data_IF_987528151615
#
_entry.id   IF_987528151615
#
_cell.length_a   1.000
_cell.length_b   1.000
_cell.length_c   1.000
_cell.angle_alpha   90.00
_cell.angle_beta   90.00
_cell.angle_gamma   90.00
#
_symmetry.space_group_name_H-M   'P 1'
#
loop_
_entity.id
_entity.type
_entity.pdbx_description
1 polymer ?
#
# COMPACT_ATOMS: atom_id res chain seq x y z
N UNK A 1 -62.21 -0.09 -13.16
CA UNK A 1 -61.84 -0.53 -11.98
C UNK A 1 -61.11 -0.86 -11.09
N UNK A 2 -59.83 -0.19 -11.55
CA UNK A 2 -58.46 -0.18 -11.67
C UNK A 2 -57.72 0.87 -10.62
N UNK A 3 -58.81 1.94 -11.05
CA UNK A 3 -57.72 3.23 -10.06
C UNK A 3 -58.75 2.89 -8.77
N UNK A 4 -59.92 2.44 -8.41
CA UNK A 4 -60.02 2.37 -6.62
C UNK A 4 -59.37 1.35 -6.26
N UNK A 5 -58.44 0.24 -6.65
CA UNK A 5 -57.93 -0.72 -5.85
C UNK A 5 -56.70 -0.08 -6.08
N UNK A 6 -56.05 0.97 -6.85
CA UNK A 6 -54.65 1.20 -6.41
C UNK A 6 -55.14 2.42 -5.70
N UNK A 7 -56.01 3.03 -5.34
CA UNK A 7 -55.92 3.91 -4.50
C UNK A 7 -56.03 3.45 -3.00
N UNK A 8 -56.92 2.45 -3.00
CA UNK A 8 -56.86 1.24 -1.56
C UNK A 8 -55.47 0.82 -1.17
N UNK A 9 -54.98 0.13 -1.89
CA UNK A 9 -53.23 -0.41 -2.04
C UNK A 9 -52.66 1.30 -1.78
N UNK A 10 -52.62 2.32 -2.28
CA UNK A 10 -51.92 3.15 -1.76
C UNK A 10 -52.26 3.91 -0.01
N UNK A 11 -53.15 3.86 0.07
CA UNK A 11 -54.05 4.05 1.40
C UNK A 11 -53.43 2.96 2.72
N UNK A 12 -53.37 1.59 2.19
CA UNK A 12 -52.63 0.50 2.81
C UNK A 12 -51.25 0.54 3.43
N UNK A 13 -50.80 1.24 2.24
CA UNK A 13 -49.21 1.05 1.93
C UNK A 13 -48.54 2.27 3.01
N UNK A 14 -49.64 3.47 2.69
CA UNK A 14 -49.19 4.66 3.50
C UNK A 14 -49.56 4.47 4.93
N UNK A 15 -50.58 3.31 5.68
CA UNK A 15 -50.70 2.89 6.90
C UNK A 15 -49.22 1.67 7.29
N UNK A 16 -48.27 1.38 6.54
CA UNK A 16 -47.65 0.75 6.66
C UNK A 16 -46.06 0.91 6.76
N UNK A 17 -46.44 2.43 5.90
CA UNK A 17 -44.76 3.27 5.16
C UNK A 17 -43.97 3.55 6.37
N UNK A 18 -43.89 2.63 7.55
CA UNK A 18 -42.87 2.76 8.48
C UNK A 18 -41.72 1.28 8.48
N UNK A 19 -42.56 0.65 7.98
CA UNK A 19 -42.20 -0.78 7.97
C UNK A 19 -41.84 -0.95 6.51
N UNK A 20 -42.55 -0.49 5.49
CA UNK A 20 -42.33 -0.46 4.22
C UNK A 20 -40.80 0.44 3.84
N UNK A 21 -40.59 1.28 4.80
CA UNK A 21 -39.04 2.04 4.82
C UNK A 21 -38.19 1.25 5.12
N UNK A 22 -38.39 0.69 6.51
CA UNK A 22 -37.68 -0.17 6.92
C UNK A 22 -36.68 -1.37 6.40
N UNK A 23 -38.13 -2.62 5.18
CA UNK A 23 -37.53 -3.28 4.33
C UNK A 23 -36.80 -2.59 3.63
N UNK A 24 -37.32 -1.50 2.86
CA UNK A 24 -36.57 -0.73 1.95
C UNK A 24 -35.32 -0.75 2.29
N UNK A 25 -34.83 0.08 3.08
CA UNK A 25 -33.52 0.52 3.51
C UNK A 25 -32.70 -0.91 3.60
N UNK A 26 -33.37 -1.98 4.34
CA UNK A 26 -32.66 -3.15 4.48
C UNK A 26 -32.24 -4.05 3.07
N UNK A 27 -33.08 -3.44 2.07
CA UNK A 27 -32.77 -4.42 1.15
C UNK A 27 -31.39 -3.64 0.14
N UNK A 28 -31.77 -2.14 0.17
CA UNK A 28 -31.15 -0.88 -0.04
C UNK A 28 -29.53 -1.12 0.39
N UNK A 29 -29.37 -1.31 1.77
CA UNK A 29 -28.51 -1.33 2.64
C UNK A 29 -27.50 -2.90 1.94
N UNK A 30 -28.18 -3.75 2.25
CA UNK A 30 -27.35 -5.09 1.17
C UNK A 30 -26.91 -4.74 0.01
N UNK A 31 -28.15 -4.38 -1.08
CA UNK A 31 -27.46 -4.51 -2.23
C UNK A 31 -26.15 -3.32 -2.34
N UNK A 32 -26.33 -1.79 -1.72
CA UNK A 32 -24.89 -1.53 -1.75
C UNK A 32 -24.16 -1.64 -1.03
N UNK A 33 -24.23 -2.74 -0.01
CA UNK A 33 -22.70 -2.99 0.84
C UNK A 33 -22.32 -3.67 -0.06
N UNK A 34 -23.09 -5.16 -1.69
CA UNK A 34 -22.79 -5.67 -2.00
C UNK A 34 -21.93 -5.47 -3.68
N UNK A 35 -22.52 -4.29 -4.22
CA UNK A 35 -22.04 -3.11 -5.09
C UNK A 35 -20.65 -2.70 -4.90
N UNK A 36 -20.24 -1.98 -3.26
CA UNK A 36 -19.66 -1.21 -3.07
C UNK A 36 -18.36 -2.24 -2.56
N UNK A 37 -18.51 -2.92 -2.25
CA UNK A 37 -17.27 -4.28 -1.74
C UNK A 37 -17.27 -5.00 -2.77
N UNK A 38 -17.81 -5.58 -3.64
CA UNK A 38 -17.75 -5.96 -5.30
C UNK A 38 -16.65 -5.08 -5.61
N UNK A 39 -16.91 -3.68 -5.94
CA UNK A 39 -15.82 -2.62 -6.85
C UNK A 39 -14.89 -1.70 -5.93
N UNK A 40 -15.06 -2.16 -4.87
CA UNK A 40 -13.57 -2.09 -4.37
C UNK A 40 -12.60 -3.35 -4.38
N UNK A 41 -13.23 -4.49 -4.21
CA UNK A 41 -12.04 -5.56 -4.65
C UNK A 41 -11.13 -5.68 -5.82
N UNK A 42 -12.22 -5.08 -6.74
CA UNK A 42 -12.10 -5.06 -8.33
C UNK A 42 -11.09 -3.94 -8.53
N UNK A 43 -11.56 -2.80 -7.99
CA UNK A 43 -10.74 -1.72 -7.86
C UNK A 43 -9.25 -1.24 -7.23
N UNK A 44 -9.31 -2.50 -6.17
CA UNK A 44 -8.17 -2.17 -5.77
C UNK A 44 -7.00 -3.32 -6.41
N UNK A 45 -7.28 -4.29 -7.01
CA UNK A 45 -6.48 -5.28 -7.95
C UNK A 45 -6.58 -4.25 -9.12
N UNK A 46 -7.10 -3.46 -9.79
CA UNK A 46 -6.70 -2.87 -10.81
C UNK A 46 -5.52 -1.23 -10.45
N UNK A 47 -5.71 -1.07 -9.42
CA UNK A 47 -5.25 0.18 -8.87
C UNK A 47 -3.80 -0.97 -8.09
N UNK A 48 -3.78 -1.81 -8.02
CA UNK A 48 -2.73 -2.26 -7.83
C UNK A 48 -1.36 -2.66 -9.07
N UNK A 49 -2.41 -3.40 -9.76
CA UNK A 49 -1.61 -3.23 -11.59
C UNK A 49 -1.07 -2.33 -11.78
N UNK A 50 -2.07 -1.06 -11.40
CA UNK A 50 -1.47 0.25 -12.33
C UNK A 50 -0.07 1.03 -11.73
N UNK A 51 0.10 0.70 -10.54
CA UNK A 51 0.88 1.37 -9.40
C UNK A 51 1.75 0.77 -9.92
N UNK A 52 1.91 -0.57 -9.21
CA UNK A 52 2.99 -1.39 -9.76
C UNK A 52 4.17 -2.05 -10.93
N UNK A 53 2.63 -1.82 -12.08
CA UNK A 53 3.15 -1.70 -13.40
C UNK A 53 4.75 -1.03 -13.63
N UNK A 54 5.23 -1.72 -14.34
CA UNK A 54 6.31 -1.08 -15.43
C UNK A 54 6.22 -0.18 -16.02
N UNK A 55 5.84 1.04 -16.07
CA UNK A 55 5.62 2.26 -17.01
C UNK A 55 5.68 3.47 -16.60
N UNK A 56 6.14 4.66 -17.57
CA UNK A 56 5.95 6.11 -17.30
C UNK A 56 5.33 6.50 -16.06
N UNK A 57 4.09 6.36 -15.95
CA UNK A 57 2.97 6.47 -14.89
C UNK A 57 3.10 5.32 -13.97
N UNK A 58 3.59 4.62 -13.91
CA UNK A 58 3.71 3.38 -12.34
C UNK A 58 4.94 4.09 -11.92
N UNK A 59 5.33 3.33 -10.54
CA UNK A 59 6.31 3.94 -9.61
C UNK A 59 7.63 2.36 -10.22
N UNK A 60 7.43 2.13 -11.16
CA UNK A 60 8.14 0.77 -11.03
C UNK A 60 8.66 0.04 -9.91
N UNK A 61 7.61 -0.77 -9.29
CA UNK A 61 8.32 -1.28 -7.71
C UNK A 61 8.94 -2.59 -8.38
N UNK A 62 10.15 -2.96 -7.57
CA UNK A 62 11.25 -4.00 -8.14
C UNK A 62 10.19 -5.27 -7.49
N UNK A 63 10.27 -6.38 -8.56
CA UNK A 63 9.93 -7.45 -8.06
C UNK A 63 10.72 -8.27 -6.82
N UNK A 64 12.29 -8.71 -6.66
CA UNK A 64 12.34 -8.78 -5.77
C UNK A 64 13.34 -7.50 -5.30
N UNK A 65 13.21 -7.86 -3.64
CA UNK A 65 14.48 -7.14 -3.17
C UNK A 65 15.75 -8.01 -2.34
N UNK A 66 17.34 -7.79 -2.21
CA UNK A 66 18.01 -8.22 -1.66
C UNK A 66 18.44 -7.41 -0.57
N UNK A 67 18.24 -7.58 0.54
CA UNK A 67 18.51 -6.98 1.55
C UNK A 67 20.02 -7.45 2.66
N UNK A 68 20.83 -6.68 2.81
CA UNK A 68 22.08 -6.95 3.48
C UNK A 68 21.72 -6.45 5.13
N UNK A 69 21.31 -7.35 5.89
CA UNK A 69 21.02 -6.70 7.52
C UNK A 69 21.56 -6.03 8.24
N UNK A 70 23.49 -6.18 7.64
CA UNK A 70 24.17 -5.33 8.30
C UNK A 70 25.46 -4.74 7.55
N UNK A 71 25.92 -4.04 7.28
CA UNK A 71 27.35 -3.93 6.56
C UNK A 71 26.53 -3.06 5.24
N UNK A 72 27.11 -2.75 4.23
CA UNK A 72 27.34 -2.05 3.06
C UNK A 72 27.95 -2.73 1.92
N UNK A 73 27.36 -3.06 0.87
CA UNK A 73 28.29 -3.39 -0.36
C UNK A 73 28.61 -2.07 -0.93
N UNK A 74 30.30 -2.31 -1.57
CA UNK A 74 30.69 -1.38 -2.61
C UNK A 74 29.99 -1.61 -3.83
N UNK A 75 30.19 -0.55 -4.55
CA UNK A 75 29.49 -0.14 -5.98
C UNK A 75 29.91 -1.18 -6.43
N UNK A 76 31.53 -1.76 -6.81
CA UNK A 76 32.38 -2.57 -7.48
C UNK A 76 31.15 -4.25 -6.80
N UNK A 77 31.19 -4.26 -5.73
CA UNK A 77 30.24 -5.79 -5.19
C UNK A 77 29.28 -5.70 -5.58
N UNK A 78 28.24 -4.50 -5.53
CA UNK A 78 27.02 -4.86 -6.34
C UNK A 78 26.67 -4.95 -7.10
N UNK A 79 27.44 -4.49 -8.14
CA UNK A 79 27.64 -4.39 -9.67
C UNK A 79 27.68 -5.78 -10.17
N UNK A 80 28.62 -6.82 -9.37
CA UNK A 80 29.49 -7.77 -9.75
C UNK A 80 28.39 -8.79 -8.88
N UNK A 81 27.61 -8.64 -8.30
CA UNK A 81 26.22 -9.38 -7.68
C UNK A 81 25.29 -9.36 -8.73
N UNK A 82 24.66 -7.92 -9.27
CA UNK A 82 23.63 -7.73 -10.36
C UNK A 82 23.95 -8.62 -11.37
N UNK A 83 25.41 -8.47 -12.00
CA UNK A 83 25.45 -9.21 -13.18
C UNK A 83 25.99 -10.53 -12.72
N UNK A 84 26.03 -11.31 -11.58
CA UNK A 84 26.09 -12.94 -11.53
C UNK A 84 24.14 -13.11 -11.50
N UNK A 85 23.70 -12.79 -10.88
CA UNK A 85 22.10 -12.91 -10.92
C UNK A 85 21.65 -12.91 -12.23
N UNK A 86 22.22 -12.17 -13.49
CA UNK A 86 22.07 -12.10 -14.78
C UNK A 86 22.82 -13.78 -15.35
N UNK A 87 23.80 -14.38 -15.08
CA UNK A 87 24.21 -15.20 -15.26
C UNK A 87 23.38 -16.76 -15.15
N UNK A 88 23.54 -17.93 -15.86
CA UNK A 88 22.36 -18.89 -15.91
C UNK A 88 21.01 -18.50 -14.97
N UNK A 89 20.51 -17.52 -15.51
CA UNK A 89 19.08 -16.90 -15.13
C UNK A 89 17.94 -18.10 -15.52
N UNK A 90 17.06 -18.48 -15.08
CA UNK A 90 15.74 -19.36 -14.90
C UNK A 90 15.59 -18.94 -16.44
N UNK A 91 15.45 -19.92 -17.42
CA UNK A 91 15.32 -20.20 -18.55
C UNK A 91 13.42 -19.79 -19.26
N UNK A 92 12.71 -20.23 -17.93
CA UNK A 92 11.28 -20.20 -18.14
C UNK A 92 10.55 -18.74 -17.23
N UNK A 93 11.65 -17.87 -16.35
CA UNK A 93 11.05 -16.87 -15.32
C UNK A 93 11.61 -15.59 -17.06
N UNK A 94 10.40 -14.60 -16.61
CA UNK A 94 10.97 -12.73 -17.01
C UNK A 94 12.36 -12.54 -16.56
N UNK A 95 13.22 -12.26 -17.78
CA UNK A 95 14.40 -11.69 -17.98
C UNK A 95 14.43 -10.68 -16.58
N UNK A 96 15.33 -10.17 -16.49
CA UNK A 96 16.16 -8.69 -15.40
C UNK A 96 15.90 -7.69 -16.40
N UNK A 97 15.50 -6.72 -16.03
CA UNK A 97 15.46 -5.55 -16.79
C UNK A 97 16.49 -4.63 -16.34
N UNK A 98 16.25 -4.46 -14.75
CA UNK A 98 17.32 -3.50 -13.68
C UNK A 98 17.72 -4.92 -12.51
N UNK A 99 18.89 -4.40 -12.61
CA UNK A 99 19.54 -4.58 -11.15
C UNK A 99 20.16 -3.32 -10.73
N UNK A 100 19.58 -2.72 -9.15
CA UNK A 100 19.66 -1.62 -8.88
C UNK A 100 20.24 -1.71 -7.90
N UNK A 101 21.67 -0.75 -7.12
CA UNK A 101 21.65 -0.73 -5.62
C UNK A 101 21.40 0.60 -4.88
N UNK A 102 20.63 0.06 -3.50
CA UNK A 102 19.80 1.29 -2.63
C UNK A 102 20.86 1.08 -2.14
N UNK A 103 20.83 2.60 -1.09
CA UNK A 103 21.22 3.06 0.68
C UNK A 103 19.72 3.01 1.00
N UNK A 104 19.91 2.30 2.27
CA UNK A 104 18.65 2.92 3.51
C UNK A 104 19.11 2.47 5.25
N UNK A 105 18.87 3.78 5.33
CA UNK A 105 19.60 3.82 7.02
C UNK A 105 18.79 4.61 7.56
N UNK A 106 18.54 4.05 8.63
CA UNK A 106 18.07 3.58 9.70
C UNK A 106 18.35 5.30 10.33
N UNK A 107 17.88 6.11 11.17
CA UNK A 107 17.88 7.60 11.33
C UNK A 107 17.53 8.37 12.38
N UNK A 108 17.61 9.71 12.17
CA UNK A 108 16.61 10.53 13.20
C UNK A 108 16.80 11.75 12.88
N UNK A 109 15.16 12.27 12.49
CA UNK A 109 14.71 13.64 12.26
C UNK A 109 15.11 14.63 13.50
N UNK A 110 15.73 15.83 13.57
CA UNK A 110 15.50 16.75 14.88
C UNK A 110 14.59 17.49 14.54
N UNK A 111 13.62 17.63 15.09
CA UNK A 111 12.46 18.45 15.10
C UNK A 111 12.31 19.03 16.17
N UNK A 112 11.64 20.54 15.96
CA UNK A 112 11.34 21.69 17.22
C UNK A 112 9.97 21.39 17.21
N UNK A 113 9.36 20.91 18.36
CA UNK A 113 8.01 21.42 18.63
C UNK A 113 7.43 22.68 18.93
N UNK A 114 6.29 22.90 18.99
CA UNK A 114 5.35 23.61 18.69
C UNK A 114 5.64 24.54 20.06
N UNK A 115 6.13 23.98 20.79
CA UNK A 115 6.65 24.49 22.62
C UNK A 115 8.12 24.70 22.28
N UNK A 116 9.18 24.76 21.37
CA UNK A 116 10.19 25.18 21.29
C UNK A 116 10.97 23.82 21.87
N UNK A 117 10.92 22.85 22.22
CA UNK A 117 11.37 21.45 22.42
C UNK A 117 12.00 21.08 21.32
N UNK A 118 12.93 20.47 21.60
CA UNK A 118 14.07 19.55 20.22
C UNK A 118 13.52 18.02 20.61
N UNK A 119 12.57 17.81 19.27
CA UNK A 119 11.94 16.12 19.74
C UNK A 119 12.85 15.99 19.10
N UNK A 120 13.15 13.93 18.98
CA UNK A 120 13.73 13.10 17.84
C UNK A 120 12.90 12.15 17.43
N UNK A 121 12.36 12.48 16.07
CA UNK A 121 11.81 11.56 15.52
C UNK A 121 12.75 10.32 14.74
N UNK A 122 12.21 9.23 15.20
CA UNK A 122 12.44 7.80 14.17
C UNK A 122 12.49 7.77 13.25
N UNK A 123 13.58 7.95 12.21
CA UNK A 123 13.20 7.87 10.52
C UNK A 123 14.09 6.84 9.97
N UNK A 124 13.86 6.37 8.52
CA UNK A 124 14.35 5.97 7.74
C UNK A 124 14.81 6.48 6.63
N UNK A 125 15.70 6.49 6.33
CA UNK A 125 16.22 7.55 5.09
C UNK A 125 16.53 7.06 3.91
N UNK A 126 15.87 6.82 2.66
CA UNK A 126 16.11 6.27 1.68
C UNK A 126 17.17 6.76 0.20
N UNK A 127 18.25 6.18 -0.37
CA UNK A 127 18.96 6.87 -1.33
C UNK A 127 18.22 6.72 -2.78
N UNK A 128 17.49 7.92 -3.33
CA UNK A 128 16.96 7.33 -4.50
C UNK A 128 17.48 8.79 -5.49
N UNK A 129 17.80 8.33 -6.57
CA UNK A 129 18.25 9.64 -7.74
C UNK A 129 17.21 9.05 -8.73
N UNK A 130 17.09 10.00 -9.86
CA UNK A 130 15.92 10.18 -11.16
C UNK A 130 15.98 9.06 -11.40
N UNK A 131 14.84 8.57 -12.06
CA UNK A 131 14.77 7.61 -12.62
C UNK A 131 15.20 6.48 -12.38
N UNK A 132 14.92 6.41 -10.98
CA UNK A 132 15.30 5.07 -10.29
C UNK A 132 14.17 4.09 -9.91
N UNK A 133 14.59 2.57 -9.78
CA UNK A 133 13.38 1.78 -9.38
C UNK A 133 12.75 1.94 -8.25
N UNK A 134 11.03 2.40 -8.05
CA UNK A 134 10.63 2.25 -6.84
C UNK A 134 11.07 3.52 -6.55
N UNK A 135 10.88 4.46 -7.40
CA UNK A 135 11.36 6.25 -7.37
C UNK A 135 10.31 6.93 -6.33
N UNK A 136 10.52 7.84 -5.87
CA UNK A 136 9.03 8.62 -5.04
C UNK A 136 8.62 9.51 -6.15
N UNK A 137 7.02 9.48 -5.50
CA UNK A 137 5.89 9.63 -6.12
C UNK A 137 5.36 10.64 -5.66
N UNK A 138 5.48 12.00 -6.43
CA UNK A 138 5.22 13.35 -5.74
C UNK A 138 3.62 13.85 -7.08
N UNK A 139 2.49 13.53 -6.77
CA UNK A 139 1.61 13.62 -7.65
C UNK A 139 0.73 14.75 -7.41
N UNK A 140 0.22 15.61 -8.29
CA UNK A 140 -0.42 16.53 -8.63
C UNK A 140 -1.58 16.32 -7.67
N UNK A 141 -1.95 16.52 -6.81
CA UNK A 141 -2.99 16.32 -5.18
C UNK A 141 -1.94 17.20 -4.63
N UNK A 142 -3.30 17.36 -3.55
CA UNK A 142 -3.12 18.32 -2.12
C UNK A 142 -2.24 17.87 -1.28
N UNK A 143 -2.27 17.07 -1.04
CA UNK A 143 -1.08 16.02 -0.13
C UNK A 143 0.33 16.16 -0.35
N UNK A 144 0.71 16.69 -1.81
CA UNK A 144 1.92 16.54 -2.39
C UNK A 144 1.97 17.75 -3.08
N UNK A 145 3.76 18.39 -2.72
CA UNK A 145 3.81 19.63 -3.72
C UNK A 145 5.55 19.52 -3.76
N UNK A 146 6.05 19.96 -4.85
CA UNK A 146 7.27 20.20 -5.15
C UNK A 146 8.03 19.24 -6.19
N UNK A 147 9.04 18.78 -6.17
CA UNK A 147 9.69 17.86 -6.83
C UNK A 147 10.91 17.07 -5.91
N UNK A 148 11.47 16.03 -6.57
CA UNK A 148 12.22 15.03 -6.04
C UNK A 148 13.53 15.38 -5.87
N UNK A 149 14.73 15.38 -5.23
CA UNK A 149 15.75 15.53 -4.93
C UNK A 149 17.28 15.53 -5.84
N UNK A 150 17.58 16.66 -6.31
CA UNK A 150 18.21 16.51 -7.42
C UNK A 150 20.33 17.04 -6.69
N UNK A 151 20.33 17.52 -5.45
CA UNK A 151 21.44 17.55 -4.90
C UNK A 151 21.49 16.93 -3.66
N UNK A 152 22.69 16.87 -3.01
CA UNK A 152 23.02 16.29 -2.15
C UNK A 152 23.00 17.38 -0.69
N UNK A 153 22.26 17.72 -0.46
CA UNK A 153 21.60 18.47 0.45
C UNK A 153 20.07 19.06 0.45
N UNK A 154 19.31 18.36 -0.56
CA UNK A 154 17.83 18.74 -0.50
C UNK A 154 17.47 17.18 -0.20
N UNK A 155 16.07 17.23 0.23
CA UNK A 155 15.21 15.86 0.51
C UNK A 155 13.70 16.18 0.67
N UNK A 156 12.96 14.96 0.08
CA UNK A 156 11.81 14.74 0.35
C UNK A 156 11.29 13.98 1.57
N UNK A 157 10.81 14.76 2.02
CA UNK A 157 9.86 14.35 3.06
C UNK A 157 8.19 13.24 2.55
N UNK A 158 8.46 12.23 3.53
CA UNK A 158 6.69 12.38 2.83
C UNK A 158 6.06 12.08 3.82
N UNK A 159 4.63 12.52 2.96
CA UNK A 159 3.82 13.24 3.12
C UNK A 159 2.61 12.82 4.16
N UNK A 160 2.91 11.72 4.69
CA UNK A 160 2.21 11.23 6.14
C UNK A 160 2.32 12.10 7.31
N UNK A 161 3.78 12.13 7.19
CA UNK A 161 4.35 12.62 8.60
C UNK A 161 4.64 14.34 8.41
N UNK A 162 4.31 14.89 7.20
CA UNK A 162 4.79 16.41 6.95
C UNK A 162 3.82 17.20 7.58
N UNK A 163 2.61 16.78 7.43
CA UNK A 163 1.64 17.49 8.43
C UNK A 163 1.71 17.64 9.84
N UNK A 164 1.54 16.83 10.48
CA UNK A 164 1.63 16.57 11.54
C UNK A 164 3.07 17.47 12.61
N UNK A 165 3.92 17.30 11.62
CA UNK A 165 5.17 18.10 11.98
C UNK A 165 5.35 19.76 11.35
N UNK A 166 4.46 19.99 10.63
CA UNK A 166 4.71 21.03 10.26
C UNK A 166 5.43 21.65 9.38
N UNK A 167 6.08 20.57 8.63
CA UNK A 167 7.26 20.96 8.09
C UNK A 167 6.33 21.24 6.20
N UNK A 168 7.08 21.72 5.55
CA UNK A 168 6.28 22.37 4.44
C UNK A 168 8.36 22.22 2.98
N UNK A 169 7.62 22.31 1.93
CA UNK A 169 8.64 22.61 0.88
C UNK A 169 9.26 24.02 0.92
N UNK A 170 10.53 24.13 0.94
CA UNK A 170 11.84 25.02 1.57
C UNK A 170 11.83 25.41 2.90
N UNK A 171 11.30 24.65 3.76
CA UNK A 171 11.79 24.21 5.21
C UNK A 171 13.42 23.76 5.38
N UNK A 172 13.92 24.35 6.28
CA UNK A 172 15.18 23.29 6.92
C UNK A 172 15.02 22.50 7.56
N UNK A 173 15.79 21.16 7.52
CA UNK A 173 15.21 20.18 8.25
C UNK A 173 16.63 19.26 9.07
N UNK A 174 16.94 19.43 10.18
CA UNK A 174 18.30 18.86 10.36
C UNK A 174 18.11 17.21 10.83
N UNK A 175 18.80 16.59 9.75
CA UNK A 175 18.67 14.63 9.61
C UNK A 175 20.08 14.16 10.35
N UNK A 176 20.08 13.18 11.31
CA UNK A 176 21.27 12.15 11.42
C UNK A 176 20.92 10.98 10.73
N UNK A 177 22.25 9.75 10.62
CA UNK A 177 22.42 8.90 10.33
C UNK A 177 23.28 8.66 10.88
N UNK A 178 23.90 7.43 11.52
CA UNK A 178 24.70 7.14 12.21
C UNK A 178 25.49 8.21 13.37
N UNK A 179 26.62 8.46 13.25
CA UNK A 179 27.29 9.59 14.09
C UNK A 179 27.18 10.91 13.34
N UNK A 180 26.82 10.70 11.86
CA UNK A 180 26.45 12.50 10.96
C UNK A 180 25.22 12.77 11.16
N UNK A 181 25.76 14.48 11.41
CA UNK A 181 24.21 15.16 11.24
C UNK A 181 24.42 16.36 10.37
N UNK A 182 23.20 16.39 9.34
CA UNK A 182 23.53 17.94 8.57
C UNK A 182 22.14 18.29 8.38
N UNK A 183 21.84 19.29 7.82
CA UNK A 183 21.18 20.27 7.70
C UNK A 183 20.59 20.16 6.04
N UNK A 184 19.45 19.61 5.64
CA UNK A 184 18.80 19.49 4.53
C UNK A 184 17.28 20.59 4.26
N UNK A 185 17.55 20.87 3.22
CA UNK A 185 16.02 21.63 2.19
C UNK A 185 15.02 20.70 1.65
N UNK A 186 13.91 20.85 2.37
CA UNK A 186 12.94 19.90 2.00
C UNK A 186 12.21 20.85 0.22
N UNK A 187 12.09 20.11 -0.97
CA UNK A 187 12.11 19.92 -1.85
C UNK A 187 11.07 19.60 -2.26
N UNK A 188 10.66 18.80 -1.89
CA UNK A 188 9.72 17.78 -1.78
C UNK A 188 8.36 17.23 -0.93
N UNK A 189 7.39 17.09 -0.94
CA UNK A 189 6.60 16.07 -0.42
C UNK A 189 5.98 15.22 -0.88
N UNK A 190 6.55 13.93 -0.87
CA UNK A 190 5.86 12.90 -1.56
C UNK A 190 5.94 11.69 -0.89
N UNK A 191 5.53 10.33 -1.70
CA UNK A 191 6.41 9.04 -0.81
C UNK A 191 6.18 7.77 -2.10
N UNK A 192 6.90 6.93 -1.44
CA UNK A 192 6.74 5.88 -2.38
C UNK A 192 5.96 4.61 -1.93
N UNK A 193 5.73 3.83 -3.34
CA UNK A 193 4.70 2.84 -3.01
C UNK A 193 4.77 1.95 -2.09
N UNK A 194 5.94 1.55 -2.00
CA UNK A 194 6.22 0.67 -0.23
C UNK A 194 6.31 1.33 0.76
N UNK A 195 6.01 2.30 1.10
CA UNK A 195 5.55 3.32 2.04
C UNK A 195 4.01 3.49 1.74
N UNK A 196 3.02 2.81 1.37
CA UNK A 196 1.60 3.12 1.65
C UNK A 196 0.83 3.41 2.55
N UNK A 197 1.28 1.40 3.35
CA UNK A 197 1.17 1.47 4.35
C UNK A 197 2.21 2.33 5.70
N UNK A 198 2.01 2.84 6.14
CA UNK A 198 3.15 3.61 6.89
C UNK A 198 3.37 3.38 8.05
N UNK A 199 4.26 2.48 8.22
CA UNK A 199 4.60 1.29 9.81
C UNK A 199 6.22 1.42 9.84
N UNK A 200 6.17 1.94 10.55
CA UNK A 200 8.10 1.20 11.27
C UNK A 200 8.63 0.00 11.15
N UNK A 201 9.28 -0.03 10.22
CA UNK A 201 10.39 -1.67 10.51
C UNK A 201 9.99 -2.57 11.52
N UNK A 202 9.16 -3.65 11.31
CA UNK A 202 8.82 -4.86 11.87
C UNK A 202 7.38 -4.39 12.64
N UNK A 203 6.76 -3.47 12.40
CA UNK A 203 5.50 -3.18 12.82
C UNK A 203 4.85 -3.46 12.31
N UNK A 204 3.48 -3.95 12.48
CA UNK A 204 2.21 -4.45 12.06
C UNK A 204 1.24 -3.50 11.99
N UNK A 205 1.39 -1.78 12.94
CA UNK A 205 0.63 -1.20 12.89
C UNK A 205 1.13 0.16 12.26
N UNK A 206 0.41 1.31 11.51
CA UNK A 206 0.59 2.34 11.15
C UNK A 206 1.50 3.15 12.51
N UNK A 207 2.20 4.23 12.16
CA UNK A 207 2.86 5.05 13.23
C UNK A 207 2.07 5.61 13.67
N UNK A 208 2.27 6.35 15.21
CA UNK A 208 1.63 7.04 15.34
C UNK A 208 1.95 8.53 14.95
N UNK A 209 0.79 9.48 14.46
CA UNK A 209 1.23 10.80 13.99
C UNK A 209 2.56 11.64 15.09
N UNK A 210 3.54 12.17 13.82
CA UNK A 210 4.76 12.65 13.99
C UNK A 210 5.56 12.09 14.97
N UNK A 211 5.97 10.41 14.74
CA UNK A 211 6.48 9.57 15.83
C UNK A 211 7.89 8.88 14.96
N UNK A 212 7.03 9.08 13.38
CA UNK A 212 8.05 8.24 12.16
C UNK A 212 8.54 9.07 11.72
N UNK A 213 9.13 9.08 10.52
CA UNK A 213 9.23 9.48 9.66
C UNK A 213 10.07 9.04 7.90
N UNK A 214 9.74 8.80 7.11
CA UNK A 214 10.76 8.58 5.81
C UNK A 214 11.10 9.66 4.73
N UNK A 215 12.03 10.03 4.67
CA UNK A 215 12.59 10.63 3.59
C UNK A 215 13.76 10.12 2.78
N UNK A 216 13.33 11.06 1.51
CA UNK A 216 14.26 10.45 0.18
C UNK A 216 15.10 11.22 -0.39
N UNK A 217 16.53 11.33 -0.03
CA UNK A 217 17.35 12.18 -0.50
C UNK A 217 18.07 11.55 -2.07
N UNK A 218 19.30 12.07 -2.38
CA UNK A 218 20.00 11.80 -3.30
C UNK A 218 21.47 10.59 -2.60
N UNK A 219 21.58 9.48 -3.58
CA UNK A 219 22.13 9.01 -3.10
C UNK A 219 23.72 9.48 -2.44
N UNK A 220 24.06 10.36 -3.21
CA UNK A 220 25.47 11.18 -2.26
C UNK A 220 24.91 12.04 -1.33
N UNK A 221 23.58 12.34 -1.10
CA UNK A 221 23.38 12.80 -0.03
C UNK A 221 23.34 12.13 1.18
N UNK A 222 22.64 10.89 1.09
CA UNK A 222 22.63 10.43 2.11
C UNK A 222 24.22 9.38 2.80
N UNK A 223 24.90 9.13 1.55
CA UNK A 223 26.56 8.44 1.90
C UNK A 223 26.60 9.71 2.72
N UNK A 224 27.07 11.30 2.38
CA UNK A 224 28.01 12.28 3.20
C UNK A 224 27.33 12.16 4.56
N UNK A 225 25.54 12.14 5.06
CA UNK A 225 24.83 11.96 5.87
C UNK A 225 25.36 10.95 7.08
N UNK A 226 25.75 10.00 6.13
CA UNK A 226 26.03 8.45 7.05
C UNK A 226 27.29 8.44 7.13
N UNK A 227 28.37 9.31 6.50
CA UNK A 227 29.46 9.42 6.65
C UNK A 227 30.18 7.70 5.80
N UNK A 228 29.77 7.39 4.80
CA UNK A 228 29.73 6.17 3.80
C UNK A 228 30.84 6.52 2.64
N UNK A 229 31.68 5.37 1.97
CA UNK A 229 31.79 5.78 0.83
C UNK A 229 31.05 5.52 -0.36
N UNK A 230 31.23 6.78 -1.12
CA UNK A 230 30.27 6.36 -2.58
C UNK A 230 30.39 5.50 -3.38
N UNK A 231 29.16 5.05 -3.28
CA UNK A 231 28.70 3.89 -4.54
C UNK A 231 28.10 2.97 -2.87
N UNK A 232 28.27 3.36 -1.60
CA UNK A 232 27.67 2.01 -0.74
C UNK A 232 26.26 1.51 -1.07
N UNK A 233 25.58 0.68 -1.01
CA UNK A 233 24.87 0.05 -1.23
C UNK A 233 24.25 -0.55 0.41
N UNK A 234 22.84 -1.11 0.48
CA UNK A 234 22.39 -2.27 1.63
C UNK A 234 21.44 -3.17 0.93
N UNK A 235 20.54 -2.70 -0.13
CA UNK A 235 19.94 -3.34 -0.64
C UNK A 235 20.06 -3.67 -2.13
N UNK A 236 19.69 -4.52 -2.72
CA UNK A 236 19.10 -4.65 -4.68
C UNK A 236 18.04 -5.06 -4.53
N UNK A 237 17.70 -4.26 -5.76
CA UNK A 237 16.41 -3.47 -6.38
C UNK A 237 16.29 -4.51 -7.47
N UNK A 238 15.76 -5.48 -7.84
CA UNK A 238 15.52 -6.64 -9.15
C UNK A 238 14.17 -6.12 -9.83
N UNK A 239 13.82 -5.82 -10.59
CA UNK A 239 12.98 -5.62 -11.95
C UNK A 239 13.15 -6.67 -12.73
N UNK A 240 12.34 -7.11 -13.03
CA UNK A 240 11.75 -8.20 -13.80
C UNK A 240 11.35 -7.68 -15.43
N UNK A 241 11.12 -8.13 -16.55
CA UNK A 241 11.09 -7.54 -18.03
C UNK A 241 8.88 -7.72 -17.87
N UNK A 242 8.17 -6.64 -17.83
CA UNK A 242 7.11 -6.72 -17.27
C UNK A 242 6.53 -6.49 -16.13
N UNK A 243 5.30 -7.18 -15.83
CA UNK A 243 4.86 -7.03 -14.43
C UNK A 243 4.61 -8.51 -14.30
N UNK A 244 5.67 -9.22 -13.55
CA UNK A 244 5.45 -10.53 -13.19
C UNK A 244 3.89 -11.11 -12.58
N UNK A 245 3.27 -12.18 -13.25
CA UNK A 245 1.83 -12.19 -11.89
C UNK A 245 1.98 -12.68 -10.59
N UNK A 246 1.22 -11.77 -10.06
CA UNK A 246 1.64 -11.58 -8.39
C UNK A 246 0.23 -11.69 -7.81
N UNK A 247 -0.13 -12.74 -7.03
CA UNK A 247 -1.43 -12.79 -6.92
C UNK A 247 -2.11 -11.96 -5.63
N UNK A 248 -2.82 -11.82 -6.04
CA UNK A 248 -3.71 -11.02 -4.75
C UNK A 248 -4.82 -11.81 -4.36
N UNK A 249 -5.28 -11.62 -2.94
CA UNK A 249 -5.92 -12.83 -2.64
C UNK A 249 -7.02 -12.89 -3.53
N UNK A 250 -7.77 -12.87 -4.17
CA UNK A 250 -8.53 -12.82 -5.28
C UNK A 250 -8.66 -14.04 -5.55
N UNK A 251 -7.41 -14.92 -5.90
CA UNK A 251 -7.11 -16.28 -6.55
C UNK A 251 -6.43 -16.79 -5.27
N UNK A 252 -6.72 -18.35 -6.30
CA UNK A 252 -6.07 -19.43 -4.66
C UNK A 252 -4.78 -19.65 -4.35
N UNK A 253 -4.11 -19.12 -5.69
CA UNK A 253 -2.77 -19.01 -5.53
C UNK A 253 -1.80 -17.46 -4.87
N UNK A 254 -0.96 -17.66 -3.99
CA UNK A 254 -0.79 -17.08 -3.36
C UNK A 254 0.71 -16.42 -3.19
N UNK A 255 1.14 -17.68 -4.11
CA UNK A 255 2.90 -17.28 -4.18
C UNK A 255 3.22 -17.11 -5.97
N UNK A 256 3.70 -16.10 -5.74
CA UNK A 256 4.18 -15.88 -7.48
C UNK A 256 5.02 -16.90 -7.76
N UNK A 257 3.94 -17.79 -8.34
CA UNK A 257 4.70 -19.07 -8.95
C UNK A 257 5.84 -18.70 -9.66
N UNK A 258 5.81 -17.27 -10.94
CA UNK A 258 6.80 -17.21 -11.49
C UNK A 258 7.89 -16.46 -10.56
N UNK A 259 8.03 -15.58 -9.77
CA UNK A 259 8.99 -15.31 -8.83
C UNK A 259 9.76 -16.49 -8.13
N UNK A 260 9.41 -17.04 -7.72
CA UNK A 260 9.78 -18.50 -6.75
C UNK A 260 11.49 -18.99 -7.57
N UNK A 261 11.03 -19.50 -8.71
CA UNK A 261 12.56 -19.46 -9.37
C UNK A 261 14.07 -18.85 -9.27
N UNK A 262 13.31 -17.48 -9.71
CA UNK A 262 14.10 -15.92 -9.59
C UNK A 262 14.57 -16.03 -8.54
N UNK A 263 13.64 -16.09 -7.44
CA UNK A 263 14.25 -15.65 -5.66
C UNK A 263 14.87 -17.16 -5.55
N UNK A 264 14.90 -17.90 -5.67
CA UNK A 264 15.78 -19.37 -5.53
C UNK A 264 17.51 -19.24 -6.44
N UNK A 265 17.05 -18.50 -7.37
CA UNK A 265 17.89 -18.44 -8.07
C UNK A 265 19.08 -17.61 -7.30
N UNK A 266 18.42 -15.95 -7.21
CA UNK A 266 19.34 -14.93 -6.19
C UNK A 266 19.66 -15.43 -4.99
N UNK A 267 19.26 -16.21 -4.36
CA UNK A 267 19.68 -17.01 -2.86
C UNK A 267 21.21 -18.04 -3.37
N UNK A 268 20.48 -18.71 -4.44
CA UNK A 268 22.01 -19.72 -4.48
C UNK A 268 23.47 -18.91 -5.08
N UNK A 269 22.69 -17.37 -5.83
CA UNK A 269 24.64 -16.40 -5.88
C UNK A 269 24.99 -15.91 -4.65
N UNK A 270 23.63 -15.12 -3.88
CA UNK A 270 23.87 -14.98 -2.62
C UNK A 270 24.80 -15.90 -1.78
N UNK A 271 24.92 -17.29 -1.52
CA UNK A 271 25.37 -18.10 -0.95
C UNK A 271 26.46 -18.78 -1.65
N UNK A 272 26.82 -18.18 -3.00
CA UNK A 272 28.31 -18.77 -3.71
C UNK A 272 29.03 -17.77 -3.62
N UNK A 273 28.75 -16.68 -3.42
CA UNK A 273 29.52 -15.14 -3.01
C UNK A 273 29.66 -14.55 -1.34
N UNK A 274 29.77 -15.41 -0.93
CA UNK A 274 30.18 -14.98 0.62
C UNK A 274 28.67 -14.03 1.67
N UNK A 275 27.44 -14.20 0.39
CA UNK A 275 26.58 -12.95 0.82
C UNK A 275 25.56 -13.98 1.84
N UNK A 276 25.92 -14.67 2.48
CA UNK A 276 24.07 -15.60 2.21
C UNK A 276 24.01 -15.19 3.66
N UNK A 277 23.99 -13.96 4.20
CA UNK A 277 23.36 -13.16 5.53
C UNK A 277 22.42 -12.22 4.47
N UNK A 278 22.27 -11.91 3.55
CA UNK A 278 21.25 -11.27 2.94
C UNK A 278 19.90 -12.14 2.90
N UNK A 279 18.90 -11.17 2.85
CA UNK A 279 17.75 -11.46 2.65
C UNK A 279 16.85 -11.37 1.33
N UNK A 280 16.70 -12.33 0.48
CA UNK A 280 15.80 -11.94 -0.28
C UNK A 280 13.94 -12.21 0.04
N UNK A 281 13.21 -10.80 -0.26
CA UNK A 281 11.82 -10.78 -0.45
C UNK A 281 11.19 -10.51 -2.18
N UNK A 282 10.13 -11.05 -2.45
CA UNK A 282 9.68 -10.52 -3.27
C UNK A 282 8.80 -9.44 -2.60
N UNK A 283 8.00 -9.06 -3.43
CA UNK A 283 6.48 -7.82 -3.65
C UNK A 283 5.53 -7.98 -2.45
N UNK A 284 5.32 -9.61 -2.71
CA UNK A 284 4.40 -9.82 -1.58
C UNK A 284 4.88 -10.20 0.07
N UNK A 285 6.01 -9.98 0.03
CA UNK A 285 6.89 -10.18 1.69
C UNK A 285 6.57 -8.57 1.97
N UNK A 286 6.38 -7.02 0.82
CA UNK A 286 6.36 -5.95 1.65
C UNK A 286 5.11 -5.80 2.58
N UNK A 287 5.87 -5.19 3.59
CA UNK A 287 4.21 -4.10 4.51
C UNK A 287 3.18 -3.74 3.61
N UNK A 288 3.05 -2.86 2.38
CA UNK A 288 2.17 -2.23 2.04
C UNK A 288 0.80 -3.43 1.63
N UNK A 289 2.11 -4.32 0.55
CA UNK A 289 1.33 -5.33 0.16
C UNK A 289 0.83 -7.06 1.20
N UNK A 290 1.52 -7.07 1.73
CA UNK A 290 1.23 -7.85 3.00
C UNK A 290 -0.33 -7.26 4.04
N UNK A 291 0.23 -5.98 3.94
CA UNK A 291 -1.39 -5.29 4.88
C UNK A 291 -2.93 -5.44 3.43
N UNK A 292 -2.31 -5.09 2.23
CA UNK A 292 -3.75 -5.22 1.55
C UNK A 292 -4.02 -6.31 1.14
N UNK A 293 -2.76 -7.17 0.94
CA UNK A 293 -3.66 -8.81 1.00
C UNK A 293 -4.50 -9.19 2.37
N UNK A 294 -4.33 -8.85 3.74
CA UNK A 294 -4.77 -9.17 4.48
C UNK A 294 -6.04 -8.48 4.51
N UNK A 295 -6.26 -6.98 4.24
CA UNK A 295 -7.38 -6.34 4.23
C UNK A 295 -8.56 -7.24 3.32
N UNK A 296 -7.76 -7.87 2.14
CA UNK A 296 -8.96 -8.14 0.84
C UNK A 296 -9.29 -9.27 1.45
N UNK A 297 -8.57 -10.39 1.74
CA UNK A 297 -8.49 -11.39 2.49
C UNK A 297 -9.79 -11.76 3.47
N UNK A 298 -9.83 -10.77 4.42
CA UNK A 298 -10.51 -10.52 5.46
C UNK A 298 -11.95 -9.84 4.68
N UNK A 299 -11.95 -9.09 4.02
CA UNK A 299 -13.35 -8.67 3.75
C UNK A 299 -13.59 -9.85 2.91
N UNK A 300 -12.57 -10.63 2.01
CA UNK A 300 -13.65 -11.87 0.95
C UNK A 300 -14.38 -12.63 2.35
N UNK A 301 -13.65 -13.13 3.32
CA UNK A 301 -14.22 -13.92 3.92
C UNK A 301 -15.38 -13.44 4.90
N UNK A 302 -15.25 -11.98 5.23
CA UNK A 302 -16.78 -11.58 6.06
C UNK A 302 -17.42 -11.39 5.18
N UNK A 303 -17.56 -10.99 4.31
CA UNK A 303 -18.35 -9.99 3.42
C UNK A 303 -19.45 -10.91 3.01
N UNK A 304 -19.56 -12.32 2.64
CA UNK A 304 -20.41 -13.50 1.61
C UNK A 304 -21.35 -13.12 3.42
N UNK A 305 -20.76 -13.48 4.56
CA UNK A 305 -21.24 -13.34 5.99
C UNK A 305 -22.22 -12.86 6.40
N UNK A 306 -21.60 -11.15 6.26
CA UNK A 306 -22.31 -10.02 6.39
C UNK A 306 -23.79 -10.20 5.48
N UNK A 307 -23.29 -10.36 4.24
CA UNK A 307 -24.86 -10.25 3.21
C UNK A 307 -25.18 -11.48 3.48
N UNK A 308 -25.54 -12.43 3.35
CA UNK A 308 -26.43 -13.76 4.11
C UNK A 308 -27.26 -13.13 5.27
N UNK A 309 -26.23 -12.82 6.09
CA UNK A 309 -27.01 -12.24 7.36
C UNK A 309 -28.33 -11.11 7.11
N UNK A 310 -27.93 -10.35 6.07
CA UNK A 310 -28.77 -9.20 5.84
C UNK A 310 -29.82 -10.26 4.96
N UNK A 311 -29.68 -10.72 3.96
CA UNK A 311 -30.50 -11.45 3.24
C UNK A 311 -31.45 -12.69 4.24
N UNK A 312 -31.11 -13.18 5.41
CA UNK A 312 -31.82 -14.08 5.72
C UNK A 312 -32.97 -12.83 6.68
N UNK A 313 -32.06 -11.65 7.20
CA UNK A 313 -32.78 -10.69 7.93
C UNK A 313 -34.06 -10.06 7.18
N UNK A 314 -34.15 -9.62 6.29
CA UNK A 314 -34.36 -8.74 4.77
C UNK A 314 -36.03 -9.73 4.50
N UNK A 315 -35.42 -10.83 4.60
CA UNK A 315 -36.68 -12.26 3.88
C UNK A 315 -37.51 -12.72 5.04
N UNK A 316 -36.83 -12.80 6.27
CA UNK A 316 -37.89 -12.98 7.81
C UNK A 316 -38.65 -11.20 7.55
N UNK A 317 -38.41 -10.10 7.71
CA UNK A 317 -38.69 -9.32 7.75
C UNK A 317 -40.19 -8.69 6.50
N UNK A 318 -39.73 -9.42 5.66
CA UNK A 318 -40.33 -9.48 3.87
C UNK A 318 -41.57 -10.83 4.49
N UNK A 319 -41.19 -11.85 4.37
CA UNK A 319 -42.47 -12.83 5.44
C UNK A 319 -43.29 -12.18 6.42
N UNK A 320 -42.73 -11.72 7.25
CA UNK A 320 -44.08 -11.43 8.28
C UNK A 320 -44.60 -10.18 8.29
N UNK A 321 -44.33 -9.16 7.24
CA UNK A 321 -45.17 -7.94 6.86
C UNK A 321 -46.46 -8.75 5.90
N UNK A 322 -45.75 -9.25 4.90
CA UNK A 322 -46.89 -10.13 3.80
C UNK A 322 -47.84 -11.18 4.93
N UNK A 323 -47.30 -11.91 5.66
CA UNK A 323 -48.28 -12.42 6.79
C UNK A 323 -49.36 -11.52 7.68
N UNK A 324 -49.04 -10.30 8.02
CA UNK A 324 -49.68 -9.49 8.49
C UNK A 324 -50.44 -8.82 7.90
N UNK A 325 -50.09 -8.44 6.49
CA UNK A 325 -51.18 -8.02 5.63
C UNK A 325 -52.17 -9.01 4.95
N UNK A 326 -51.90 -10.17 4.70
CA UNK A 326 -53.14 -11.37 4.90
C UNK A 326 -53.91 -11.24 5.60
N UNK A 327 -54.06 -11.23 6.95
CA UNK A 327 -54.45 -11.28 7.99
C UNK A 327 -55.38 -9.86 8.46
N UNK A 328 -54.87 -8.97 7.97
CA UNK A 328 -55.81 -7.84 8.05
C UNK A 328 -56.41 -7.92 7.05
N UNK A 329 -56.00 -8.26 5.52
CA UNK A 329 -57.56 -8.61 4.15
C UNK A 329 -58.57 -9.79 4.97
N UNK A 330 -58.11 -10.74 5.36
CA UNK A 330 -59.00 -11.85 5.24
C UNK A 330 -59.72 -11.48 6.71
N UNK A 331 -59.94 -10.22 7.41
CA UNK A 331 -60.63 -10.12 8.75
C UNK A 331 -61.84 -8.85 7.99
N UNK A 332 -61.38 -8.03 6.97
CA UNK A 332 -62.02 -7.45 6.34
C UNK A 332 -62.67 -7.94 5.12
N UNK A 333 -62.31 -9.20 4.75
CA UNK A 333 -62.95 -10.43 3.48
C UNK A 333 -64.20 -10.67 4.52
N UNK A 334 -64.12 -11.66 5.60
CA UNK A 334 -64.87 -12.02 6.25
C UNK A 334 -65.76 -11.18 6.98
N UNK A 335 -66.18 -9.85 6.87
CA UNK A 335 -66.77 -9.16 7.57
C UNK A 335 -68.06 -8.36 6.35
N UNK A 336 -67.29 -8.75 4.91
CA UNK A 336 -68.70 -8.85 3.69
C UNK A 336 -69.29 -9.97 3.42
#
# INVERSE_FOLDING_TARGET
MSFLLTKRLARSLWRTKVRLIAVILMVVVGVFGGIAFGGYASNVEVLYDNIYADSDAGVNLPDIWVNLPAGTWSEEESQNLCDKFEQDFPSDSPSIDKCEPRLVIDGTLFHTDKSGEEVLVAAVWHGIDEGDVDKVWIPDHKCCDGRVAQTSSEIVIDTHVAEDLDISVGSSVLLGAGEGRMDFTVVGLGYQSSHFWFAPKGSLFPAEAGTYVTGYLTDEGLEKLANLTPGSSNKLLIDLEGTPAFDLPTTDDFEGEELAPVKAHVMEVLLDEDSGTATVNDRGETPSVEFLRADLEGAQRSFPAVTAMLVIVASITIIVSLQRLIQSQSREIAIM
#
